data_IF_852856694739
#
_entry.id   IF_852856694739
#
_cell.length_a   1.000
_cell.length_b   1.000
_cell.length_c   1.000
_cell.angle_alpha   90.00
_cell.angle_beta   90.00
_cell.angle_gamma   90.00
#
_symmetry.space_group_name_H-M   'P 1'
#
loop_
_entity.id
_entity.type
_entity.pdbx_description
1 polymer ?
#
# COMPACT_ATOMS: atom_id res chain seq x y z
N UNK A 1 -7.03 8.89 -14.45
CA UNK A 1 -6.56 7.58 -13.31
C UNK A 1 -6.62 7.82 -12.14
N UNK A 2 -6.33 7.39 -10.96
CA UNK A 2 -6.85 7.62 -9.07
C UNK A 2 -6.00 9.20 -8.71
N UNK A 3 -4.90 9.01 -9.35
CA UNK A 3 -4.17 10.21 -9.07
C UNK A 3 -4.43 11.63 -9.56
N UNK A 4 -5.57 11.64 -10.46
CA UNK A 4 -6.34 12.72 -11.12
C UNK A 4 -5.29 13.17 -12.18
N UNK A 5 -4.02 12.29 -12.86
CA UNK A 5 -3.23 12.63 -13.76
C UNK A 5 -3.69 12.82 -15.13
N UNK A 6 -5.13 12.25 -15.49
CA UNK A 6 -4.86 11.95 -16.69
C UNK A 6 -5.05 13.04 -17.40
N UNK A 7 -5.78 13.99 -17.13
CA UNK A 7 -5.42 15.53 -18.05
C UNK A 7 -4.52 15.76 -18.08
N UNK A 8 -3.14 15.51 -17.67
CA UNK A 8 -1.74 15.95 -17.53
C UNK A 8 -0.80 14.58 -17.88
N UNK A 9 -1.10 13.95 -18.98
CA UNK A 9 -0.42 12.53 -18.97
C UNK A 9 0.45 13.06 -19.79
N UNK A 10 0.86 14.35 -20.86
CA UNK A 10 2.15 14.49 -21.88
C UNK A 10 2.87 14.83 -20.65
N UNK A 11 2.92 15.48 -19.64
CA UNK A 11 3.71 16.09 -18.65
C UNK A 11 4.19 14.74 -17.88
N UNK A 12 3.09 13.94 -17.87
CA UNK A 12 3.53 12.68 -17.41
C UNK A 12 4.66 11.98 -17.80
N UNK A 13 4.31 12.12 -19.53
CA UNK A 13 5.69 10.77 -20.39
C UNK A 13 6.75 12.20 -20.46
N UNK A 14 6.70 13.47 -20.08
CA UNK A 14 7.52 14.14 -20.49
C UNK A 14 8.71 14.31 -18.95
N UNK A 15 8.33 14.53 -17.81
CA UNK A 15 8.88 13.84 -16.45
C UNK A 15 9.18 12.62 -16.44
N UNK A 16 8.66 12.03 -16.66
CA UNK A 16 9.39 10.61 -16.84
C UNK A 16 10.38 10.19 -17.42
N UNK A 17 10.79 10.30 -19.07
CA UNK A 17 12.21 10.93 -19.77
C UNK A 17 13.37 12.10 -18.79
N UNK A 18 12.93 12.97 -18.55
CA UNK A 18 13.74 13.74 -17.96
C UNK A 18 14.25 13.17 -16.02
N UNK A 19 13.40 12.46 -15.97
CA UNK A 19 14.04 11.55 -14.80
C UNK A 19 15.05 10.66 -15.23
N UNK A 20 14.92 9.92 -15.76
CA UNK A 20 15.14 8.99 -16.81
C UNK A 20 16.43 9.47 -17.34
N UNK A 21 16.96 10.86 -17.54
CA UNK A 21 18.39 11.01 -18.08
C UNK A 21 18.79 11.42 -16.48
N UNK A 22 18.13 12.61 -15.72
CA UNK A 22 18.90 12.88 -14.58
C UNK A 22 19.16 11.55 -14.09
N UNK A 23 18.69 10.11 -13.67
CA UNK A 23 19.23 8.99 -12.96
C UNK A 23 20.68 8.52 -14.05
N UNK A 24 20.51 8.87 -14.87
CA UNK A 24 22.06 8.67 -15.83
C UNK A 24 21.43 7.83 -17.15
N UNK A 25 20.17 7.83 -17.96
CA UNK A 25 19.98 7.24 -18.41
C UNK A 25 19.56 5.24 -18.63
N UNK A 26 19.63 5.14 -17.43
CA UNK A 26 19.30 3.85 -17.02
C UNK A 26 18.56 2.93 -17.76
N UNK A 27 18.86 1.65 -17.67
CA UNK A 27 17.60 0.81 -18.76
C UNK A 27 16.92 0.47 -17.96
N UNK A 28 15.48 0.70 -18.23
CA UNK A 28 13.77 0.43 -17.93
C UNK A 28 13.49 -0.92 -18.33
N UNK A 29 13.96 -1.26 -17.09
CA UNK A 29 13.14 -2.85 -17.27
C UNK A 29 12.93 -2.87 -15.43
N UNK A 30 11.99 -4.32 -15.05
CA UNK A 30 11.86 -4.07 -13.84
C UNK A 30 12.80 -4.55 -13.14
N UNK A 31 13.15 -3.78 -11.57
CA UNK A 31 12.29 -2.76 -11.04
C UNK A 31 12.26 -1.24 -11.52
N UNK A 32 13.34 -0.72 -12.58
CA UNK A 32 14.09 0.18 -12.19
C UNK A 32 12.81 1.08 -12.73
N UNK A 33 12.02 0.68 -13.85
CA UNK A 33 10.85 1.01 -14.65
C UNK A 33 10.00 1.92 -13.80
N UNK A 34 9.55 0.88 -12.46
CA UNK A 34 9.06 0.86 -11.60
C UNK A 34 9.38 2.67 -10.89
N UNK A 35 10.87 2.55 -10.47
CA UNK A 35 11.33 3.72 -9.48
C UNK A 35 11.34 4.97 -10.38
N UNK A 36 11.93 4.41 -11.80
CA UNK A 36 11.75 6.35 -12.62
C UNK A 36 10.12 6.59 -12.50
N UNK A 37 8.88 5.87 -13.21
CA UNK A 37 7.75 6.21 -12.68
C UNK A 37 7.43 6.85 -11.54
N UNK A 38 8.00 5.96 -10.47
CA UNK A 38 7.16 6.34 -9.10
C UNK A 38 7.71 7.88 -8.66
N UNK A 39 9.54 8.26 -9.08
CA UNK A 39 9.65 9.42 -9.18
C UNK A 39 9.41 10.55 -10.47
N UNK A 40 8.93 10.09 -11.16
CA UNK A 40 8.28 11.28 -12.07
C UNK A 40 6.90 11.83 -11.05
N UNK A 41 6.01 10.82 -10.94
CA UNK A 41 4.99 10.93 -10.39
C UNK A 41 4.67 11.58 -9.17
N UNK A 42 5.77 11.53 -8.26
CA UNK A 42 6.02 12.28 -7.57
C UNK A 42 6.46 13.31 -7.34
N UNK A 43 6.93 13.96 -8.46
CA UNK A 43 7.55 15.15 -8.63
C UNK A 43 6.36 15.97 -9.17
N UNK A 44 5.53 15.21 -9.92
CA UNK A 44 4.65 16.66 -10.80
C UNK A 44 3.60 16.60 -9.58
N UNK A 45 3.17 15.58 -8.80
CA UNK A 45 2.33 15.36 -7.84
C UNK A 45 2.69 17.04 -6.51
N UNK A 46 3.92 17.18 -6.16
CA UNK A 46 4.94 18.03 -5.63
C UNK A 46 4.51 19.37 -6.41
N UNK A 47 4.68 19.13 -7.49
CA UNK A 47 4.77 20.79 -8.29
C UNK A 47 6.54 20.90 -8.69
N UNK A 48 7.19 20.21 -8.61
CA UNK A 48 8.50 19.95 -8.68
C UNK A 48 9.06 19.59 -9.80
N UNK A 49 10.21 20.54 -10.79
CA UNK A 49 10.83 19.74 -11.71
C UNK A 49 11.91 18.75 -11.59
N UNK A 50 12.17 18.03 -12.49
CA UNK A 50 12.99 17.21 -12.40
C UNK A 50 14.79 17.81 -11.91
N UNK A 51 14.49 19.17 -12.76
CA UNK A 51 16.07 20.03 -12.67
C UNK A 51 16.36 20.72 -11.00
N UNK A 52 14.98 20.82 -10.16
CA UNK A 52 15.31 20.93 -9.18
C UNK A 52 15.02 20.13 -7.67
N UNK A 53 15.04 19.10 -7.94
CA UNK A 53 14.78 18.00 -7.28
C UNK A 53 16.74 17.70 -6.41
N UNK A 54 17.31 18.40 -6.38
CA UNK A 54 18.45 18.62 -5.65
C UNK A 54 18.39 19.91 -4.74
N UNK A 55 17.75 19.96 -4.66
CA UNK A 55 17.31 21.23 -4.32
C UNK A 55 16.42 20.93 -2.71
N UNK A 56 15.79 20.37 -3.23
CA UNK A 56 14.67 19.64 -1.71
C UNK A 56 14.98 19.34 -0.88
N UNK A 57 14.60 19.57 0.23
CA UNK A 57 14.73 19.40 1.69
C UNK A 57 15.38 17.85 2.15
N UNK A 58 16.29 17.60 2.67
CA UNK A 58 16.38 16.32 3.23
C UNK A 58 15.34 15.60 3.86
N UNK A 59 14.97 16.09 4.10
CA UNK A 59 13.33 15.22 5.27
C UNK A 59 12.49 14.82 3.85
N UNK A 60 12.73 15.38 2.29
CA UNK A 60 11.49 15.03 1.74
C UNK A 60 11.39 13.54 1.53
N UNK A 61 10.05 13.24 2.17
CA UNK A 61 9.66 11.56 1.95
C UNK A 61 9.56 11.39 0.46
N UNK A 62 11.21 10.78 0.02
CA UNK A 62 11.02 10.26 -1.21
C UNK A 62 10.18 8.59 -1.76
N UNK A 63 9.18 8.24 -2.72
CA UNK A 63 9.06 6.41 -2.73
C UNK A 63 9.91 6.11 -2.26
N UNK A 64 9.71 4.64 -1.58
CA UNK A 64 10.46 3.53 -1.38
C UNK A 64 10.77 2.77 -2.42
N UNK A 65 10.66 2.75 -3.54
CA UNK A 65 10.98 1.60 -4.79
C UNK A 65 12.39 2.95 -5.09
N UNK A 66 12.39 3.94 -5.20
CA UNK A 66 13.14 5.01 -5.28
C UNK A 66 14.59 5.23 -4.32
N UNK A 67 14.27 4.99 -3.32
CA UNK A 67 14.88 5.10 -1.75
C UNK A 67 15.72 3.85 -2.26
N UNK A 68 15.34 2.62 -2.89
CA UNK A 68 16.05 1.39 -2.83
C UNK A 68 16.73 1.23 -4.06
N UNK A 69 16.08 1.94 -4.80
CA UNK A 69 17.20 1.80 -6.16
C UNK A 69 18.23 2.85 -5.91
N UNK A 70 18.04 3.70 -5.53
CA UNK A 70 19.59 4.43 -5.23
C UNK A 70 20.28 3.99 -4.11
N UNK A 71 19.88 3.36 -3.04
CA UNK A 71 20.46 3.29 -2.08
C UNK A 71 21.62 1.72 -2.48
N UNK A 72 21.01 1.43 -3.71
CA UNK A 72 21.58 -0.34 -4.44
C UNK A 72 21.16 -1.50 -3.82
N UNK A 73 20.16 -1.28 -3.05
CA UNK A 73 19.35 -2.51 -3.11
C UNK A 73 19.22 -3.14 -4.00
N UNK A 74 18.61 -2.59 -5.13
CA UNK A 74 18.53 -3.24 -6.49
C UNK A 74 19.44 -3.28 -7.87
N UNK A 75 20.77 -3.32 -7.12
CA UNK A 75 22.09 -2.85 -7.86
C UNK A 75 22.22 -1.56 -8.01
N UNK A 76 23.52 -1.65 -8.83
CA UNK A 76 23.76 -0.10 -9.14
C UNK A 76 24.35 -0.58 -10.66
N UNK A 77 24.29 0.67 -11.37
CA UNK A 77 24.94 0.93 -12.47
C UNK A 77 25.83 0.97 -13.05
N UNK A 78 26.32 0.81 -13.87
CA UNK A 78 28.29 0.77 -14.37
C UNK A 78 28.02 2.53 -14.06
N UNK A 79 29.10 2.26 -13.58
CA UNK A 79 29.58 4.00 -12.83
C UNK A 79 28.77 4.53 -12.12
N UNK A 80 27.65 3.79 -10.99
CA UNK A 80 27.21 4.53 -9.85
C UNK A 80 26.13 5.73 -10.00
N UNK A 81 25.73 5.85 -9.19
CA UNK A 81 24.25 7.30 -9.29
C UNK A 81 25.28 8.20 -9.29
N UNK A 82 24.65 9.57 -10.74
CA UNK A 82 24.42 10.75 -9.88
C UNK A 82 24.43 11.15 -8.38
N UNK A 83 25.85 11.49 -8.04
CA UNK A 83 25.92 11.65 -6.45
C UNK A 83 24.88 13.03 -5.84
N UNK A 84 24.63 13.66 -6.70
CA UNK A 84 24.00 15.02 -6.22
C UNK A 84 22.46 14.47 -5.61
N UNK A 85 21.97 14.03 -6.85
CA UNK A 85 20.48 13.33 -6.58
C UNK A 85 20.40 12.20 -5.59
N UNK A 86 21.40 11.18 -5.43
CA UNK A 86 21.64 10.47 -4.36
C UNK A 86 21.77 10.83 -3.07
N UNK A 87 22.31 11.53 -3.12
CA UNK A 87 22.42 12.43 -1.78
C UNK A 87 21.13 13.08 -1.29
N UNK A 88 20.60 13.64 -2.00
CA UNK A 88 19.12 14.51 -1.71
C UNK A 88 18.10 13.35 -1.97
N UNK A 89 17.68 12.54 -2.22
CA UNK A 89 17.04 11.00 -2.17
C UNK A 89 17.02 10.21 -0.81
N UNK A 90 18.63 9.68 -0.76
CA UNK A 90 18.70 8.75 0.35
C UNK A 90 18.89 9.96 1.91
N UNK A 91 18.70 11.56 1.64
CA UNK A 91 18.69 11.88 3.31
C UNK A 91 19.73 11.58 4.34
N UNK A 92 20.40 11.06 4.08
CA UNK A 92 21.68 10.73 4.68
C UNK A 92 22.02 9.70 5.31
N UNK A 93 21.30 8.42 4.83
CA UNK A 93 21.07 7.00 4.73
C UNK A 93 22.63 6.71 4.33
N UNK A 94 23.31 5.79 4.54
CA UNK A 94 24.44 4.52 3.74
C UNK A 94 23.68 4.53 2.61
N UNK A 95 24.68 4.52 1.11
CA UNK A 95 24.39 3.61 -0.07
C UNK A 95 25.05 2.47 0.39
N UNK A 96 24.40 1.01 -0.21
CA UNK A 96 25.23 0.44 -0.02
C UNK A 96 26.57 0.07 -0.82
N UNK A 97 27.29 -0.92 -0.61
CA UNK A 97 28.83 -1.20 -1.81
C UNK A 97 28.60 -2.67 -1.87
N UNK A 98 29.01 -2.71 -2.92
CA UNK A 98 28.88 -4.13 -3.20
C UNK A 98 27.33 -4.53 -3.97
N UNK A 99 27.63 -6.13 -4.00
CA UNK A 99 26.05 -6.98 -4.13
C UNK A 99 25.42 -7.01 -3.05
N UNK A 100 23.88 -6.61 -3.24
CA UNK A 100 23.18 -7.00 -1.64
C UNK A 100 23.18 -7.90 -1.14
N UNK A 101 23.15 -9.28 -1.70
CA UNK A 101 23.29 -10.45 -1.19
C UNK A 101 24.26 -10.84 -0.54
N UNK A 102 25.35 -10.45 -0.79
CA UNK A 102 26.55 -10.73 -0.50
C UNK A 102 26.79 -10.02 1.12
N UNK A 103 25.75 -8.98 1.30
CA UNK A 103 25.97 -8.57 3.00
C UNK A 103 24.25 -8.76 3.41
N UNK A 104 23.73 -9.40 2.66
CA UNK A 104 22.25 -9.76 3.58
C UNK A 104 22.40 -10.69 4.89
N UNK A 105 22.01 -10.54 5.79
CA UNK A 105 21.76 -11.49 6.96
C UNK A 105 21.13 -12.81 6.93
N UNK A 106 22.10 -13.76 7.27
CA UNK A 106 21.20 -15.30 6.29
C UNK A 106 20.02 -15.50 7.71
N UNK A 107 19.19 -16.01 6.62
CA UNK A 107 17.69 -16.24 7.16
C UNK A 107 17.80 -17.55 7.84
N UNK A 108 17.31 -17.58 9.17
CA UNK A 108 16.99 -18.87 10.10
C UNK A 108 15.92 -19.21 9.60
N UNK A 109 15.92 -20.39 8.76
CA UNK A 109 14.11 -20.74 8.18
C UNK A 109 12.95 -21.71 9.71
N UNK A 110 14.33 -22.20 10.59
CA UNK A 110 13.73 -22.77 11.54
C UNK A 110 13.06 -22.32 12.57
N UNK A 111 14.01 -20.84 12.83
CA UNK A 111 13.14 -19.93 13.56
C UNK A 111 11.92 -19.24 12.81
N UNK A 112 11.91 -19.06 11.47
CA UNK A 112 11.26 -18.04 10.86
C UNK A 112 9.72 -18.96 10.55
N UNK A 113 9.89 -19.93 10.95
CA UNK A 113 8.94 -20.98 10.44
C UNK A 113 8.15 -20.93 11.68
N UNK A 114 9.21 -21.38 13.28
CA UNK A 114 8.14 -21.26 14.33
C UNK A 114 7.75 -20.04 14.94
N UNK A 115 8.25 -18.84 14.16
CA UNK A 115 7.24 -17.55 14.75
C UNK A 115 5.98 -17.02 13.76
N UNK A 116 6.03 -17.99 12.27
CA UNK A 116 4.91 -17.93 11.49
C UNK A 116 4.21 -18.82 11.68
N UNK A 117 4.49 -19.91 12.42
CA UNK A 117 3.15 -20.91 13.35
C UNK A 117 2.71 -20.19 14.20
N UNK A 118 3.32 -19.47 15.43
CA UNK A 118 2.97 -18.81 16.50
C UNK A 118 1.62 -17.89 15.82
N UNK A 119 2.36 -16.86 14.69
CA UNK A 119 1.48 -15.64 14.66
C UNK A 119 0.28 -16.48 13.64
N UNK A 120 0.18 -17.35 12.96
CA UNK A 120 -1.04 -18.21 12.27
C UNK A 120 -1.82 -19.20 13.21
N UNK A 121 -1.26 -19.34 14.31
CA UNK A 121 -2.42 -20.33 15.20
C UNK A 121 -2.32 -22.28 14.82
N UNK A 122 -1.78 -21.83 13.42
CA UNK A 122 -2.20 -23.27 12.54
C UNK A 122 -0.97 -24.07 12.01
N UNK A 123 -0.71 -25.44 11.66
CA UNK A 123 0.16 -25.82 11.33
C UNK A 123 0.76 -24.74 9.78
N UNK A 124 1.67 -24.62 9.52
CA UNK A 124 2.28 -24.31 8.27
C UNK A 124 2.48 -25.32 7.31
N UNK A 125 2.73 -24.87 5.91
CA UNK A 125 3.58 -25.62 4.69
C UNK A 125 4.93 -24.57 4.97
N UNK A 126 5.90 -24.84 3.34
CA UNK A 126 6.67 -24.66 3.20
C UNK A 126 6.62 -23.58 2.38
N UNK A 127 4.96 -23.32 1.44
CA UNK A 127 4.72 -22.39 1.02
C UNK A 127 4.03 -20.94 1.98
N UNK A 128 3.69 -21.61 2.84
CA UNK A 128 3.25 -20.31 3.57
C UNK A 128 4.86 -19.55 3.78
N UNK A 129 6.14 -20.78 4.46
CA UNK A 129 6.85 -19.69 5.06
C UNK A 129 7.64 -19.40 3.83
N UNK A 130 7.99 -20.10 2.60
CA UNK A 130 8.39 -18.88 1.92
C UNK A 130 7.63 -17.65 1.03
N UNK A 131 6.61 -18.00 1.03
CA UNK A 131 5.55 -16.69 0.85
C UNK A 131 5.64 -16.02 1.56
N UNK A 132 5.70 -15.84 3.26
CA UNK A 132 5.30 -14.80 4.11
C UNK A 132 7.40 -14.34 4.25
N UNK A 133 8.26 -15.11 3.60
CA UNK A 133 9.80 -14.24 4.00
C UNK A 133 9.98 -13.53 2.53
N UNK A 134 9.14 -14.35 1.11
CA UNK A 134 9.03 -13.68 0.08
C UNK A 134 8.37 -12.06 -0.07
N UNK A 135 7.06 -12.06 0.14
CA UNK A 135 6.48 -11.44 -0.06
C UNK A 135 5.45 -11.08 1.43
N UNK A 136 6.14 -10.91 2.27
CA UNK A 136 5.47 -10.37 3.61
C UNK A 136 4.28 -9.45 3.82
N UNK A 137 3.79 -8.46 2.83
CA UNK A 137 3.02 -7.79 3.21
C UNK A 137 1.75 -8.59 2.32
N UNK A 138 1.69 -9.17 0.69
CA UNK A 138 0.85 -9.58 0.67
C UNK A 138 0.11 -11.48 0.94
N UNK A 139 1.37 -11.49 1.49
CA UNK A 139 1.26 -12.73 2.31
C UNK A 139 0.00 -12.63 3.70
N UNK A 140 0.59 -11.13 4.29
CA UNK A 140 -0.57 -10.79 5.97
C UNK A 140 -1.61 -10.70 4.81
N UNK A 141 -1.90 -9.62 3.81
CA UNK A 141 -3.29 -9.53 3.47
C UNK A 141 -3.95 -10.65 2.90
N UNK A 142 -3.32 -12.07 2.07
CA UNK A 142 -4.13 -12.82 1.92
C UNK A 142 -4.34 -13.49 3.09
N UNK A 143 -3.89 -13.57 4.39
CA UNK A 143 -4.34 -14.24 5.75
C UNK A 143 -5.06 -13.47 6.26
N UNK A 144 -5.46 -12.02 6.20
CA UNK A 144 -6.36 -11.58 6.72
C UNK A 144 -7.60 -11.75 5.97
N UNK A 145 -7.58 -11.61 4.84
CA UNK A 145 -8.77 -12.19 3.68
C UNK A 145 -8.96 -13.47 3.99
N UNK A 146 -8.19 -14.58 3.78
CA UNK A 146 -8.53 -15.86 4.74
C UNK A 146 -9.61 -16.17 6.07
N UNK A 147 -8.76 -15.47 7.11
CA UNK A 147 -9.45 -15.26 8.15
C UNK A 147 -10.64 -14.71 8.18
N UNK A 148 -11.35 -13.45 7.08
CA UNK A 148 -11.87 -12.93 6.91
C UNK A 148 -13.36 -14.14 6.24
N UNK A 149 -12.97 -14.22 4.99
CA UNK A 149 -14.01 -15.12 4.51
C UNK A 149 -13.64 -16.65 4.15
N UNK A 150 -13.06 -17.05 4.99
CA UNK A 150 -12.76 -18.70 4.98
C UNK A 150 -12.17 -19.11 3.32
N UNK A 151 -11.94 -20.28 3.14
CA UNK A 151 -11.38 -20.80 1.96
C UNK A 151 -12.55 -20.90 0.88
N UNK A 152 -12.38 -19.26 -0.02
CA UNK A 152 -12.99 -19.18 -1.28
C UNK A 152 -12.51 -19.97 -2.50
N UNK A 153 -11.42 -20.81 -2.63
CA UNK A 153 -11.24 -21.58 -4.01
C UNK A 153 -11.85 -22.33 -4.41
N UNK A 154 -12.80 -22.43 -3.34
CA UNK A 154 -14.08 -24.04 -3.81
C UNK A 154 -15.21 -23.03 -4.30
N UNK A 155 -14.84 -21.78 -4.65
CA UNK A 155 -16.13 -21.44 -5.56
C UNK A 155 -15.52 -21.23 -7.41
N UNK A 156 -16.72 -21.31 -7.97
CA UNK A 156 -16.66 -20.77 -9.31
C UNK A 156 -15.99 -19.80 -9.78
N UNK A 157 -14.97 -19.56 -10.74
CA UNK A 157 -14.40 -18.61 -11.02
C UNK A 157 -14.77 -17.59 -11.62
N UNK A 158 -16.27 -16.98 -12.00
CA UNK A 158 -16.92 -15.95 -12.29
C UNK A 158 -17.88 -15.79 -11.09
N UNK A 159 -18.35 -16.91 -10.31
CA UNK A 159 -18.74 -16.15 -8.85
C UNK A 159 -17.98 -15.26 -8.09
N UNK A 160 -16.74 -15.93 -8.04
CA UNK A 160 -15.64 -15.20 -7.30
C UNK A 160 -15.45 -13.85 -7.73
N UNK A 161 -15.30 -13.33 -9.24
CA UNK A 161 -15.06 -12.52 -9.61
C UNK A 161 -16.31 -11.25 -10.51
N UNK A 162 -17.18 -11.86 -10.54
CA UNK A 162 -18.51 -11.19 -10.81
C UNK A 162 -20.06 -11.05 -9.77
N UNK A 163 -19.45 -12.05 -8.81
CA UNK A 163 -20.99 -12.38 -8.10
C UNK A 163 -22.12 -13.31 -8.74
N UNK A 164 -23.18 -12.99 -8.51
CA UNK A 164 -24.31 -13.87 -9.13
C UNK A 164 -25.34 -12.98 -9.20
N UNK A 165 -26.22 -12.81 -10.15
CA UNK A 165 -27.49 -12.16 -10.44
C UNK A 165 -28.57 -12.60 -9.58
N UNK A 166 -29.12 -11.85 -9.31
CA UNK A 166 -30.89 -11.98 -8.67
C UNK A 166 -31.61 -13.80 -9.61
N UNK A 167 -31.45 -14.50 -9.27
CA UNK A 167 -31.89 -16.04 -10.18
C UNK A 167 -30.88 -16.89 -10.36
N UNK A 168 -29.94 -16.26 -10.21
CA UNK A 168 -28.69 -17.21 -10.97
C UNK A 168 -28.43 -18.40 -9.31
N UNK A 169 -27.54 -19.45 -9.90
CA UNK A 169 -27.36 -20.63 -8.94
C UNK A 169 -26.00 -20.95 -9.41
N UNK A 170 -25.42 -21.73 -8.39
CA UNK A 170 -23.76 -21.94 -8.94
C UNK A 170 -24.12 -23.08 -7.16
N UNK A 171 -23.01 -24.33 -7.79
CA UNK A 171 -23.00 -25.81 -6.84
C UNK A 171 -21.56 -25.26 -6.30
N UNK A 172 -21.28 -25.76 -4.90
CA UNK A 172 -19.76 -25.40 -4.65
C UNK A 172 -19.65 -27.09 -3.49
N UNK A 173 -18.58 -27.63 -3.75
CA UNK A 173 -18.31 -28.75 -3.41
C UNK A 173 -17.34 -28.57 -1.70
N UNK A 174 -17.79 -28.68 -1.23
CA UNK A 174 -16.85 -28.16 0.07
C UNK A 174 -16.12 -29.16 0.49
N UNK A 175 -16.24 -30.28 0.94
CA UNK A 175 -15.59 -31.48 0.99
C UNK A 175 -16.32 -32.72 0.06
N UNK A 176 -15.90 -33.87 0.33
CA UNK A 176 -15.76 -34.76 -0.80
C UNK A 176 -17.21 -35.42 -0.38
N UNK A 177 -18.18 -35.88 -1.28
CA UNK A 177 -19.71 -36.02 -1.15
C UNK A 177 -20.75 -34.46 -0.65
N UNK A 178 -20.04 -33.17 -0.17
CA UNK A 178 -20.60 -32.51 0.06
C UNK A 178 -20.94 -30.92 -0.62
N UNK A 179 -22.32 -31.05 -1.34
CA UNK A 179 -21.94 -30.21 -2.13
C UNK A 179 -23.30 -29.20 -1.57
N UNK A 180 -23.18 -27.88 -2.02
CA UNK A 180 -23.71 -26.77 -1.70
C UNK A 180 -24.44 -25.90 -2.77
N UNK A 181 -25.88 -25.94 -2.87
CA UNK A 181 -26.52 -25.41 -3.76
C UNK A 181 -26.70 -23.90 -3.33
N UNK A 182 -26.13 -22.78 -4.56
CA UNK A 182 -26.18 -21.40 -3.57
C UNK A 182 -26.85 -20.82 -4.82
N UNK A 183 -28.18 -20.09 -4.35
CA UNK A 183 -29.04 -19.00 -5.33
C UNK A 183 -28.67 -18.07 -4.96
N UNK A 184 -28.87 -16.97 -5.46
CA UNK A 184 -29.03 -15.06 -4.95
C UNK A 184 -30.36 -15.12 -5.37
N UNK A 185 -31.56 -14.80 -4.73
CA UNK A 185 -32.73 -14.66 -4.59
C UNK A 185 -32.99 -13.06 -4.63
N UNK A 186 -32.36 -12.19 -3.75
CA UNK A 186 -32.84 -10.70 -4.03
C UNK A 186 -31.40 -9.96 -3.17
N UNK A 187 -31.07 -8.48 -3.69
CA UNK A 187 -30.52 -7.94 -3.20
C UNK A 187 -30.88 -6.61 -2.85
N UNK A 188 -31.36 -6.07 -1.71
CA UNK A 188 -32.20 -5.35 -1.27
C UNK A 188 -31.44 -3.70 -1.50
N UNK A 189 -31.86 -2.86 -1.92
CA UNK A 189 -31.61 -1.18 -2.11
C UNK A 189 -30.25 -0.78 -0.26
N UNK A 190 -29.69 0.07 -0.27
CA UNK A 190 -28.47 0.33 0.22
C UNK A 190 -29.32 1.14 1.07
N UNK A 191 -29.12 1.48 2.23
CA UNK A 191 -29.32 1.88 3.45
C UNK A 191 -28.76 3.36 3.64
N UNK A 192 -29.07 4.40 4.29
CA UNK A 192 -28.25 5.88 4.32
C UNK A 192 -26.82 5.04 4.68
N UNK A 193 -26.66 4.25 5.43
CA UNK A 193 -25.34 4.00 5.26
C UNK A 193 -24.44 3.37 4.23
N UNK A 194 -24.78 3.01 3.32
CA UNK A 194 -24.81 2.48 2.14
C UNK A 194 -24.71 0.83 2.84
N UNK A 195 -25.61 0.22 3.72
CA UNK A 195 -25.69 -1.07 4.11
C UNK A 195 -26.89 -1.86 3.41
N UNK A 196 -26.81 -3.07 2.74
CA UNK A 196 -27.79 -3.61 1.79
C UNK A 196 -27.80 -5.19 2.09
N UNK A 197 -29.07 -5.78 1.79
CA UNK A 197 -29.26 -6.94 2.69
C UNK A 197 -29.56 -7.81 0.78
N UNK A 198 -28.37 -8.98 1.38
CA UNK A 198 -28.53 -10.41 0.21
C UNK A 198 -29.12 -11.19 0.66
N UNK A 199 -30.07 -11.57 0.37
CA UNK A 199 -31.03 -12.93 0.33
C UNK A 199 -30.71 -14.02 -0.29
N UNK A 200 -30.22 -15.32 0.12
CA UNK A 200 -30.00 -16.46 -0.77
C UNK A 200 -30.78 -17.64 -0.08
N UNK A 201 -30.84 -18.09 -1.49
CA UNK A 201 -31.03 -19.72 -0.70
C UNK A 201 -30.16 -20.88 -0.94
N UNK A 202 -30.05 -21.66 0.22
CA UNK A 202 -28.69 -22.49 0.34
C UNK A 202 -29.54 -23.86 0.79
N UNK A 203 -29.37 -24.57 -0.20
CA UNK A 203 -30.14 -25.93 -0.22
C UNK A 203 -31.54 -25.75 0.29
N UNK A 204 -32.29 -24.91 -0.30
CA UNK A 204 -34.20 -24.93 -0.09
C UNK A 204 -33.89 -23.91 0.66
N UNK A 205 -33.25 -23.29 1.66
CA UNK A 205 -32.82 -22.34 2.97
C UNK A 205 -32.78 -21.20 2.85
N UNK A 206 -33.85 -20.22 3.00
CA UNK A 206 -33.22 -18.86 2.72
C UNK A 206 -32.35 -18.45 3.89
N UNK A 207 -31.15 -17.76 3.25
CA UNK A 207 -30.19 -17.05 4.58
C UNK A 207 -30.48 -15.09 4.43
N UNK A 208 -30.28 -14.63 4.70
CA UNK A 208 -30.10 -13.21 4.65
C UNK A 208 -28.54 -12.37 5.13
N UNK A 209 -28.15 -11.86 4.90
CA UNK A 209 -26.81 -11.27 5.45
C UNK A 209 -26.73 -9.74 4.90
N UNK A 210 -26.35 -9.06 5.47
CA UNK A 210 -26.03 -7.52 5.34
C UNK A 210 -24.64 -7.25 4.98
N UNK A 211 -24.35 -6.10 3.91
CA UNK A 211 -23.04 -6.19 3.30
C UNK A 211 -22.91 -4.82 3.16
N UNK A 212 -21.80 -3.86 3.16
CA UNK A 212 -21.70 -2.77 2.70
C UNK A 212 -21.67 -2.50 1.32
N UNK A 213 -22.62 -1.74 0.61
CA UNK A 213 -22.26 -1.38 -0.88
C UNK A 213 -21.29 -0.21 -0.90
N UNK A 214 -20.04 -1.07 -1.71
CA UNK A 214 -19.14 0.23 -1.84
C UNK A 214 -18.73 1.17 -3.19
N UNK A 215 -20.02 1.12 -3.63
CA UNK A 215 -20.39 1.55 -4.85
C UNK A 215 -21.20 3.33 -4.30
N UNK A 216 -21.28 2.78 -2.98
CA UNK A 216 -22.55 4.05 -2.37
C UNK A 216 -21.01 4.73 -2.05
N UNK A 217 -21.19 5.94 -1.81
CA UNK A 217 -19.89 7.21 -1.42
C UNK A 217 -20.42 7.07 -0.59
N UNK A 218 -20.41 6.70 0.86
CA UNK A 218 -20.38 7.43 2.08
C UNK A 218 -19.91 8.29 2.30
N UNK A 219 -20.72 9.19 2.85
CA UNK A 219 -20.03 10.77 2.80
C UNK A 219 -18.25 10.53 3.14
N UNK A 220 -18.05 11.27 2.47
CA UNK A 220 -16.57 11.11 2.02
C UNK A 220 -16.31 12.47 3.89
N UNK A 221 -15.35 11.70 4.86
CA UNK A 221 -15.57 12.33 5.78
C UNK A 221 -14.66 13.55 5.36
N UNK A 222 -15.05 14.72 5.75
CA UNK A 222 -14.07 15.93 5.49
C UNK A 222 -13.38 15.84 6.09
N UNK A 223 -12.08 15.75 6.14
CA UNK A 223 -10.92 15.82 6.90
C UNK A 223 -10.35 17.12 6.85
N UNK A 224 -9.73 17.48 8.01
CA UNK A 224 -9.14 18.34 8.14
C UNK A 224 -7.91 18.34 7.37
N UNK A 225 -7.55 19.88 6.98
CA UNK A 225 -6.11 19.65 6.07
C UNK A 225 -4.84 20.32 6.88
N UNK A 226 -3.77 19.51 6.50
CA UNK A 226 -3.25 20.07 7.46
C UNK A 226 -2.23 21.36 7.17
N UNK A 227 -1.79 21.73 7.88
CA UNK A 227 -0.92 23.31 7.97
C UNK A 227 0.11 22.73 7.23
N UNK A 228 0.80 23.23 6.29
CA UNK A 228 2.10 23.21 5.82
C UNK A 228 3.07 24.03 6.18
N UNK A 229 2.94 25.26 6.90
CA UNK A 229 3.49 25.74 7.88
C UNK A 229 3.75 25.40 9.28
N UNK A 230 3.01 24.47 9.41
CA UNK A 230 2.98 24.48 10.99
C UNK A 230 3.77 22.44 10.98
N UNK A 231 5.17 22.63 11.47
CA UNK A 231 6.43 21.01 11.58
C UNK A 231 5.00 20.02 12.51
N UNK A 232 4.07 20.84 13.32
CA UNK A 232 3.49 19.85 14.16
C UNK A 232 2.41 18.65 13.16
N UNK A 233 1.86 19.37 12.47
CA UNK A 233 0.98 18.84 11.37
C UNK A 233 1.91 17.60 10.65
N UNK A 234 1.45 16.29 10.76
CA UNK A 234 1.96 15.33 9.82
C UNK A 234 0.56 15.00 8.13
N UNK A 235 0.62 16.14 7.48
CA UNK A 235 -0.22 15.64 6.40
C UNK A 235 0.29 14.93 5.41
N UNK A 236 -0.68 14.20 4.33
CA UNK A 236 -0.63 13.47 3.37
C UNK A 236 -0.25 13.83 2.33
N UNK A 237 0.87 13.59 1.58
CA UNK A 237 1.88 14.49 0.61
C UNK A 237 0.84 14.17 -1.18
N UNK A 238 0.50 13.17 -1.20
CA UNK A 238 -0.48 12.76 -1.93
C UNK A 238 -1.72 11.61 -1.93
N UNK A 239 -2.81 11.41 -2.37
CA UNK A 239 -3.50 11.17 -2.75
C UNK A 239 -3.51 9.59 -2.40
N UNK A 240 -3.78 8.63 -1.30
CA UNK A 240 -3.35 7.30 -1.01
C UNK A 240 -4.29 6.57 -0.12
N UNK A 241 -3.97 5.41 -0.05
CA UNK A 241 -4.31 4.52 1.24
C UNK A 241 -3.40 4.54 2.26
N UNK A 242 -3.89 4.37 3.70
CA UNK A 242 -3.06 4.23 4.76
C UNK A 242 -2.86 2.62 4.65
N UNK A 243 -1.37 2.43 4.58
CA UNK A 243 -0.86 1.27 4.18
C UNK A 243 -0.65 0.20 5.95
N UNK A 244 -0.31 1.39 6.29
CA UNK A 244 0.36 0.87 8.09
C UNK A 244 0.65 2.44 9.02
N UNK A 245 0.26 2.07 10.34
CA UNK A 245 0.77 3.23 11.22
C UNK A 245 2.14 2.78 12.28
N UNK A 246 3.14 3.73 12.16
CA UNK A 246 4.06 3.12 12.83
C UNK A 246 4.39 3.90 13.88
N UNK A 247 3.31 4.71 14.78
CA UNK A 247 3.42 4.90 16.01
C UNK A 247 2.33 5.16 16.38
N UNK A 248 1.93 5.56 17.97
CA UNK A 248 0.80 5.68 18.59
C UNK A 248 0.42 7.00 19.41
N UNK A 249 -1.03 7.14 19.79
CA UNK A 249 -0.65 8.89 20.93
C UNK A 249 -0.25 8.25 22.17
N UNK A 250 0.00 9.51 22.36
CA UNK A 250 1.00 9.50 23.81
C UNK A 250 2.47 8.88 23.27
N UNK A 251 2.88 8.35 22.65
CA UNK A 251 4.26 8.15 21.86
C UNK A 251 5.65 9.20 21.70
N UNK A 252 6.06 9.30 22.46
CA UNK A 252 7.68 10.73 21.93
C UNK A 252 7.89 10.17 21.16
N UNK A 253 8.39 11.06 19.88
CA UNK A 253 8.71 10.61 18.47
C UNK A 253 10.06 12.24 17.87
N UNK A 254 10.78 11.64 17.41
CA UNK A 254 12.21 12.32 17.16
C UNK A 254 11.94 12.76 15.44
N UNK A 255 12.32 14.21 15.17
CA UNK A 255 12.60 14.12 13.77
C UNK A 255 12.76 13.45 13.15
N UNK A 256 12.32 13.17 11.58
CA UNK A 256 12.70 11.89 11.03
C UNK A 256 12.13 10.08 11.62
N UNK A 257 11.17 10.31 12.64
CA UNK A 257 10.45 9.06 13.08
C UNK A 257 9.45 8.88 11.90
N UNK A 258 9.08 7.16 11.78
CA UNK A 258 7.86 7.24 10.83
C UNK A 258 7.07 7.19 11.10
N UNK A 259 6.00 7.60 10.98
CA UNK A 259 4.79 7.78 11.21
C UNK A 259 3.55 7.14 10.85
N UNK A 260 3.96 6.94 9.41
CA UNK A 260 2.66 6.04 8.71
C UNK A 260 3.35 5.75 7.60
N UNK A 261 2.74 4.47 6.58
CA UNK A 261 3.00 4.60 5.50
C UNK A 261 1.56 4.35 4.45
N UNK A 262 1.42 5.15 3.29
CA UNK A 262 0.62 5.59 2.04
C UNK A 262 1.08 4.56 1.29
N UNK A 263 -0.12 4.03 0.73
CA UNK A 263 0.07 3.48 -0.67
C UNK A 263 -0.47 3.86 -1.51
N UNK A 264 -0.53 3.91 -2.95
CA UNK A 264 -1.14 5.12 -4.11
C UNK A 264 -0.26 4.01 -5.07
N UNK A 265 -0.89 3.25 -5.84
CA UNK A 265 -0.59 2.93 -7.01
C UNK A 265 0.31 1.88 -6.98
N UNK A 266 0.15 0.66 -5.70
CA UNK A 266 1.26 -0.13 -5.21
C UNK A 266 3.21 0.82 -4.95
N UNK A 267 2.90 2.16 -5.43
CA UNK A 267 3.57 3.02 -4.61
C UNK A 267 3.70 3.01 -3.32
N UNK A 268 4.82 2.92 -2.20
CA UNK A 268 4.41 3.37 -0.95
C UNK A 268 5.49 4.41 -0.79
N UNK A 269 4.62 5.39 0.35
CA UNK A 269 5.84 6.66 0.77
C UNK A 269 5.58 6.77 1.69
N UNK A 270 6.99 6.43 2.83
CA UNK A 270 6.81 6.83 4.26
C UNK A 270 6.82 7.86 4.81
N UNK A 271 5.46 8.61 5.74
CA UNK A 271 5.58 9.89 6.54
C UNK A 271 6.13 9.61 7.81
N UNK A 272 7.18 10.58 7.58
CA UNK A 272 7.90 11.03 9.19
C UNK A 272 7.57 12.37 9.86
N UNK A 273 8.28 12.14 10.97
CA UNK A 273 7.86 13.31 11.43
C UNK A 273 8.96 14.53 11.17
N UNK A 274 8.04 15.61 11.31
CA UNK A 274 8.83 16.71 10.28
C UNK A 274 9.62 17.98 11.98
N UNK A 275 9.16 17.60 12.94
CA UNK A 275 10.02 17.72 14.25
C UNK A 275 9.53 16.53 15.49
N UNK A 276 10.67 17.21 16.24
CA UNK A 276 10.62 16.17 17.33
C UNK A 276 9.18 16.66 18.86
N UNK A 277 8.17 16.04 19.08
CA UNK A 277 6.99 16.14 19.83
C UNK A 277 6.81 14.75 20.65
N UNK A 278 5.11 14.49 20.90
CA UNK A 278 4.58 13.90 21.26
C UNK A 278 3.20 13.76 20.49
N UNK A 279 3.19 12.43 20.23
CA UNK A 279 2.08 12.18 19.14
C UNK A 279 0.60 12.47 19.98
N UNK A 280 0.23 13.85 20.03
CA UNK A 280 -1.43 14.49 20.36
C UNK A 280 -2.26 13.18 19.47
N UNK A 281 -2.22 13.30 18.42
CA UNK A 281 -3.83 12.35 17.84
C UNK A 281 -3.34 11.83 16.55
N UNK A 282 -3.63 10.73 16.15
CA UNK A 282 -3.92 10.16 15.14
C UNK A 282 -5.34 9.98 14.19
N UNK A 283 -5.52 10.65 13.41
CA UNK A 283 -6.78 11.31 12.71
C UNK A 283 -6.65 9.89 11.60
N UNK A 284 -6.52 8.98 11.30
CA UNK A 284 -6.82 8.37 10.04
C UNK A 284 -6.40 7.03 10.60
N UNK A 285 -7.06 5.50 10.17
CA UNK A 285 -6.59 4.22 10.29
C UNK A 285 -6.22 3.34 9.09
N UNK A 286 -5.09 2.22 9.49
CA UNK A 286 -5.29 1.72 8.27
C UNK A 286 -6.40 1.42 7.22
N UNK A 287 -6.33 1.11 6.08
CA UNK A 287 -7.19 1.66 5.17
C UNK A 287 -7.85 1.98 4.71
N UNK A 288 -7.63 3.59 5.65
CA UNK A 288 -8.87 4.83 5.06
C UNK A 288 -7.66 5.09 3.82
N UNK A 289 -8.53 5.71 3.05
CA UNK A 289 -8.51 6.89 1.58
C UNK A 289 -8.12 8.27 2.13
N UNK A 290 -7.02 8.87 1.54
CA UNK A 290 -7.00 10.16 2.44
C UNK A 290 -6.48 10.82 0.83
N UNK A 291 -6.73 12.09 0.78
CA UNK A 291 -6.02 13.30 0.06
C UNK A 291 -5.24 13.92 0.17
N UNK A 292 -4.52 14.09 -0.82
CA UNK A 292 -3.27 15.53 -0.66
C UNK A 292 -3.92 15.87 0.47
N UNK A 293 -3.13 16.32 1.19
CA UNK A 293 -3.20 17.68 2.45
C UNK A 293 -3.74 17.39 3.68
N UNK A 294 -4.66 15.67 3.29
CA UNK A 294 -5.40 15.19 4.88
C UNK A 294 -4.13 15.05 5.96
N UNK A 295 -4.78 15.81 7.14
CA UNK A 295 -4.37 15.54 8.62
C UNK A 295 -4.22 14.33 8.98
N UNK A 296 -2.96 13.57 8.98
CA UNK A 296 -2.84 12.29 9.48
C UNK A 296 -2.65 11.69 10.64
N UNK A 297 -1.72 12.84 11.55
CA UNK A 297 -1.63 12.92 12.93
C UNK A 297 -1.12 14.41 13.17
N UNK A 298 -1.43 14.91 14.39
CA UNK A 298 -1.12 15.99 15.31
C UNK A 298 0.07 15.75 15.84
N UNK A 299 1.71 16.55 16.40
CA UNK A 299 2.18 16.48 17.38
C UNK A 299 2.45 17.91 18.39
N UNK A 300 2.66 17.46 19.50
CA UNK A 300 2.47 18.54 20.76
C UNK A 300 3.69 18.78 21.24
#
# INVERSE_FOLDING_TARGET
GALGLGKRWPDVVKTYREVNKMLGDIVKVTPSSKSVGDLAIFLITKGVKPEDLVNLPAETGFPESVIDLLSGNLGQPKGGWPKAVQKVILGGRKAMRGRPGASAEKIDLKKSAGALRRKLGRKITDDDLFSSLMYPKVFEDFQDFRAKYGDVSVLPTTAYFHGLEPGEEISIDIEEGKTLFVKLLHVGDPDEKGICSLTFEVNGKARTTMVQDRSVKGDAKVREKADPSNPMHVGAPIPAMISSIATSVGKSISKGDKIAVLEAMKMQTTLYASADGTVDDILVQVGDSVESKDLIARLR
#
